data_IF_146916344742
#
_entry.id   IF_146916344742
#
_cell.length_a   1.000
_cell.length_b   1.000
_cell.length_c   1.000
_cell.angle_alpha   90.00
_cell.angle_beta   90.00
_cell.angle_gamma   90.00
#
_symmetry.space_group_name_H-M   'P 1'
#
loop_
_entity.id
_entity.type
_entity.pdbx_description
1 polymer ?
#
# COMPACT_ATOMS: atom_id res chain seq x y z
N UNK A 1 7.65 -1.30 -3.98
CA UNK A 1 7.06 -0.08 -3.32
C UNK A 1 5.75 -0.84 -2.40
N UNK A 2 4.55 -1.64 -3.01
CA UNK A 2 3.36 -1.99 -2.65
C UNK A 2 4.50 -3.03 -1.20
N UNK A 3 5.52 -4.10 -1.32
CA UNK A 3 5.84 -4.90 -0.82
C UNK A 3 5.74 -3.97 0.87
N UNK A 4 5.94 -2.93 0.88
CA UNK A 4 6.33 -1.93 1.94
C UNK A 4 4.64 -1.46 2.64
N UNK A 5 3.65 -1.47 1.66
CA UNK A 5 2.61 -1.33 2.58
C UNK A 5 2.14 -2.59 3.06
N UNK A 6 2.45 -3.65 2.32
CA UNK A 6 1.91 -5.15 2.29
C UNK A 6 2.99 -5.17 3.85
N UNK A 7 3.58 -4.71 4.17
CA UNK A 7 4.90 -4.97 5.68
C UNK A 7 3.64 -4.66 6.31
N UNK A 8 3.69 -3.16 6.36
CA UNK A 8 3.18 -2.01 6.96
C UNK A 8 1.71 -2.58 7.55
N UNK A 9 1.18 -2.63 6.85
CA UNK A 9 -0.60 -3.42 6.97
C UNK A 9 -0.62 -4.93 8.04
N UNK A 10 0.73 -5.60 7.88
CA UNK A 10 0.71 -6.51 9.00
C UNK A 10 1.25 -6.60 10.06
N UNK A 11 2.49 -6.00 10.35
CA UNK A 11 2.96 -4.94 11.21
C UNK A 11 2.05 -4.56 12.25
N UNK A 12 0.89 -3.86 11.43
CA UNK A 12 -0.20 -3.03 12.14
C UNK A 12 -1.45 -3.89 13.00
N UNK A 13 -1.40 -5.27 12.41
CA UNK A 13 -2.28 -6.42 12.58
C UNK A 13 -3.54 -6.35 11.61
N UNK A 14 -3.13 -5.78 10.53
CA UNK A 14 -4.71 -5.06 9.65
C UNK A 14 -5.23 -5.85 8.84
N UNK A 15 -6.57 -6.68 8.87
CA UNK A 15 -6.84 -7.11 7.75
C UNK A 15 -7.20 -6.15 6.11
N UNK A 16 -7.03 -6.86 4.99
CA UNK A 16 -7.40 -6.66 3.95
C UNK A 16 -8.62 -5.88 4.09
N UNK A 17 -9.18 -6.09 4.33
CA UNK A 17 -10.97 -6.05 4.80
C UNK A 17 -10.73 -4.24 5.45
N UNK A 18 -9.97 -4.69 6.73
CA UNK A 18 -9.76 -3.36 7.28
C UNK A 18 -9.20 -1.90 6.51
N UNK A 19 -8.12 -2.41 5.98
CA UNK A 19 -7.51 -1.30 5.35
C UNK A 19 -8.52 -0.88 3.62
N UNK A 20 -9.25 -2.01 2.58
CA UNK A 20 -10.04 -1.41 1.97
C UNK A 20 -11.50 -0.69 2.56
N UNK A 21 -11.71 -0.84 4.11
CA UNK A 21 -13.14 0.00 4.30
C UNK A 21 -12.70 1.03 4.79
N UNK A 22 -11.14 1.88 5.01
CA UNK A 22 -10.20 2.95 4.96
C UNK A 22 -10.53 3.48 3.60
N UNK A 23 -10.49 2.38 2.72
CA UNK A 23 -10.28 3.34 1.02
C UNK A 23 -11.68 3.37 0.67
N UNK A 24 -12.77 2.71 1.08
CA UNK A 24 -13.75 3.14 0.49
C UNK A 24 -14.13 1.96 -0.82
N UNK A 25 -13.02 0.82 -0.30
CA UNK A 25 -13.11 -0.38 -1.59
C UNK A 25 -13.33 -1.59 -1.01
N UNK A 26 -13.86 -2.12 -2.37
CA UNK A 26 -14.11 -3.56 -2.03
C UNK A 26 -12.16 -4.65 -1.58
N UNK A 27 -12.36 -5.27 -0.58
CA UNK A 27 -11.29 -6.07 -0.11
C UNK A 27 -10.55 -6.52 -0.91
N UNK A 28 -11.32 -7.32 -2.53
CA UNK A 28 -10.37 -7.54 -3.79
C UNK A 28 -9.69 -5.97 -4.26
N UNK A 29 -10.30 -4.99 -4.08
CA UNK A 29 -9.25 -3.80 -4.51
C UNK A 29 -7.35 -4.44 -3.38
N UNK A 30 -7.55 -4.37 -2.46
CA UNK A 30 -6.50 -4.96 -1.63
C UNK A 30 -5.89 -6.06 -2.14
N UNK A 31 -6.66 -7.20 -2.06
CA UNK A 31 -5.85 -8.91 -2.01
C UNK A 31 -5.17 -7.80 -3.59
N UNK A 32 -5.99 -7.76 -4.60
CA UNK A 32 -5.24 -7.90 -6.21
C UNK A 32 -4.02 -6.88 -6.01
N UNK A 33 -4.13 -5.76 -5.36
CA UNK A 33 -2.72 -4.97 -5.46
C UNK A 33 -1.85 -5.69 -4.72
N UNK A 34 -1.44 -6.34 -3.63
CA UNK A 34 -0.88 -6.78 -2.70
C UNK A 34 -0.59 -7.96 -3.30
N UNK A 35 -0.72 -8.65 -4.44
CA UNK A 35 -0.48 -9.75 -5.04
C UNK A 35 0.44 -9.44 -6.48
N UNK A 36 0.10 -8.20 -7.18
CA UNK A 36 0.21 -7.45 -8.21
C UNK A 36 -0.23 -7.65 -9.45
N UNK A 37 -1.70 -8.66 -8.81
CA UNK A 37 -2.87 -8.74 -10.59
C UNK A 37 -3.08 -6.97 -10.62
N UNK A 38 -2.99 -5.79 -9.66
CA UNK A 38 -3.82 -4.73 -10.21
C UNK A 38 -1.96 -3.62 -9.90
N UNK A 39 -1.83 -3.03 -10.75
CA UNK A 39 -0.66 -2.09 -10.15
C UNK A 39 -1.23 -0.82 -9.97
N UNK A 40 -0.94 -0.28 -8.26
CA UNK A 40 -1.46 1.09 -7.92
C UNK A 40 -0.70 2.19 -8.62
N UNK A 41 -1.62 3.41 -9.50
CA UNK A 41 -0.82 4.21 -9.75
C UNK A 41 -0.55 5.09 -8.52
N UNK A 42 0.42 6.41 -8.62
CA UNK A 42 1.13 7.18 -7.71
C UNK A 42 0.14 7.28 -6.20
N UNK A 43 -1.24 8.19 -7.07
CA UNK A 43 -2.19 8.32 -5.96
C UNK A 43 -2.81 7.78 -5.48
N UNK A 44 -3.54 5.87 -5.96
CA UNK A 44 -3.67 5.14 -5.43
C UNK A 44 -2.86 4.64 -4.25
N UNK A 45 -1.38 4.80 -4.77
CA UNK A 45 -0.19 4.35 -3.23
C UNK A 45 -0.40 5.10 -1.95
N UNK A 46 -0.59 6.05 -2.69
CA UNK A 46 -0.35 7.29 -1.37
C UNK A 46 -1.78 7.23 -0.77
N UNK A 47 -3.10 7.42 -1.59
CA UNK A 47 -4.33 6.78 -0.49
C UNK A 47 -4.20 5.71 0.44
N UNK A 48 -3.82 4.32 -0.05
CA UNK A 48 -3.25 2.85 0.51
C UNK A 48 -2.25 3.36 1.44
N UNK A 49 -0.97 4.29 1.10
CA UNK A 49 -0.11 4.53 2.26
C UNK A 49 -1.13 5.33 3.52
N UNK A 50 -1.96 6.46 3.47
CA UNK A 50 -2.60 6.93 3.90
C UNK A 50 -3.86 6.36 4.85
N UNK A 51 -4.39 5.22 4.45
CA UNK A 51 -5.21 4.23 5.13
C UNK A 51 -4.69 3.69 5.79
N UNK A 52 -3.15 3.27 6.03
CA UNK A 52 -1.69 2.55 7.02
C UNK A 52 -1.60 4.00 7.55
N UNK A 53 -2.03 5.01 7.67
CA UNK A 53 -1.41 5.98 8.44
C UNK A 53 0.49 6.69 8.33
N UNK A 54 0.68 5.78 7.30
CA UNK A 54 1.99 6.38 7.10
C UNK A 54 2.59 7.10 5.81
N UNK A 55 3.66 7.42 6.24
CA UNK A 55 4.16 8.65 5.25
C UNK A 55 4.67 7.96 3.75
N UNK A 56 3.69 7.74 2.79
CA UNK A 56 3.66 7.51 1.57
C UNK A 56 4.65 8.21 0.51
N UNK A 57 5.18 9.25 0.45
CA UNK A 57 6.37 10.02 -0.05
C UNK A 57 7.50 9.90 0.37
N UNK A 58 7.86 9.01 1.64
CA UNK A 58 8.79 8.58 2.42
C UNK A 58 9.03 7.54 1.93
N UNK A 59 8.11 6.23 1.53
CA UNK A 59 8.36 5.00 1.55
C UNK A 59 8.76 5.08 -0.26
N UNK A 60 8.02 5.91 -1.13
CA UNK A 60 8.12 6.50 -2.66
C UNK A 60 9.67 6.77 -2.73
N UNK A 61 10.22 7.44 -1.86
CA UNK A 61 11.43 8.05 -2.68
C UNK A 61 12.65 7.18 -2.03
N UNK A 62 12.53 6.37 -0.79
CA UNK A 62 13.36 5.05 -0.42
C UNK A 62 13.00 3.91 -1.58
N UNK A 63 11.93 3.64 -2.23
CA UNK A 63 11.88 2.38 -3.36
C UNK A 63 12.76 2.84 -4.47
N UNK A 64 12.60 4.41 -4.93
CA UNK A 64 13.53 4.97 -5.94
C UNK A 64 15.20 4.77 -6.19
N UNK A 65 15.58 5.24 -4.30
CA UNK A 65 16.98 4.83 -4.53
C UNK A 65 17.17 3.40 -4.69
N UNK A 66 16.48 2.40 -4.29
CA UNK A 66 17.07 1.30 -4.18
C UNK A 66 17.03 0.48 -5.61
N UNK A 67 16.27 1.28 -6.41
CA UNK A 67 16.21 0.95 -7.85
C UNK A 67 17.19 1.49 -8.93
N UNK A 68 18.11 2.39 -8.06
CA UNK A 68 19.19 2.77 -8.20
C UNK A 68 20.64 2.27 -8.43
N UNK A 69 20.92 1.44 -7.35
CA UNK A 69 21.47 0.59 -6.78
C UNK A 69 21.92 -0.59 -7.37
#
# INVERSE_FOLDING_TARGET
MVDQLVRERKDQGLSQEAVAARLGKPQQYVSRYEVGERRLDMVEFLDAAKALNVDGLKIAAEGMKKSRG
#
